data_IF_406233193947
#
_entry.id   IF_406233193947
#
_cell.length_a   1.000
_cell.length_b   1.000
_cell.length_c   1.000
_cell.angle_alpha   90.00
_cell.angle_beta   90.00
_cell.angle_gamma   90.00
#
_symmetry.space_group_name_H-M   'P 1'
#
loop_
_entity.id
_entity.type
_entity.pdbx_description
1 polymer ?
#
# COMPACT_ATOMS: atom_id res chain seq x y z
N UNK A 1 -4.81 1.55 -24.30
CA UNK A 1 -4.09 1.03 -23.75
C UNK A 1 -2.68 1.13 -24.11
N UNK A 2 -1.37 1.38 -22.87
CA UNK A 2 -0.27 1.90 -23.54
C UNK A 2 0.34 0.33 -24.27
N UNK A 3 1.56 0.55 -24.47
CA UNK A 3 2.01 -0.81 -25.12
C UNK A 3 2.89 -1.50 -23.61
N UNK A 4 2.93 -2.71 -24.03
CA UNK A 4 3.69 -3.45 -22.80
C UNK A 4 5.08 -2.53 -22.71
N UNK A 5 6.10 -2.26 -23.32
CA UNK A 5 6.87 -1.87 -22.68
C UNK A 5 6.82 -0.32 -22.00
N UNK A 6 5.99 0.34 -22.30
CA UNK A 6 5.48 1.64 -21.85
C UNK A 6 4.50 1.21 -20.29
N UNK A 7 3.98 -0.25 -20.03
CA UNK A 7 2.95 -0.21 -18.93
C UNK A 7 3.58 -1.14 -17.78
N UNK A 8 4.84 -1.93 -18.17
CA UNK A 8 5.41 -2.64 -17.85
C UNK A 8 6.79 -1.60 -16.46
N UNK A 9 7.45 -0.69 -17.14
CA UNK A 9 7.70 -0.09 -16.16
C UNK A 9 7.13 1.02 -15.20
N UNK A 10 5.59 1.46 -15.36
CA UNK A 10 4.69 1.79 -14.48
C UNK A 10 4.22 1.27 -13.59
N UNK A 11 3.81 -0.13 -13.94
CA UNK A 11 3.61 -1.21 -13.16
C UNK A 11 4.38 -1.56 -12.12
N UNK A 12 6.42 -1.81 -12.33
CA UNK A 12 6.78 -1.53 -11.40
C UNK A 12 7.07 -0.80 -10.59
N UNK A 13 7.22 0.36 -10.95
CA UNK A 13 6.75 1.83 -10.27
C UNK A 13 6.07 1.65 -9.26
N UNK A 14 4.71 1.31 -9.22
CA UNK A 14 3.83 1.26 -8.15
C UNK A 14 4.07 -0.15 -7.60
N UNK A 15 4.36 -1.49 -7.70
CA UNK A 15 5.05 -2.25 -6.98
C UNK A 15 5.57 -2.18 -6.19
N UNK A 16 6.69 -1.41 -6.26
CA UNK A 16 7.78 -0.47 -5.69
C UNK A 16 7.29 0.32 -4.33
N UNK A 17 6.04 1.36 -5.22
CA UNK A 17 5.46 2.14 -4.11
C UNK A 17 4.55 1.27 -2.82
N UNK A 18 4.34 0.25 -3.30
CA UNK A 18 3.60 -0.57 -2.21
C UNK A 18 5.16 -0.86 -1.13
N UNK A 19 5.79 -1.33 -2.12
CA UNK A 19 7.01 -1.82 -1.04
C UNK A 19 7.55 -1.10 0.15
N UNK A 20 7.39 -0.18 -0.30
CA UNK A 20 8.25 1.38 0.42
C UNK A 20 6.90 2.18 1.08
N UNK A 21 5.71 1.70 1.15
CA UNK A 21 4.53 1.86 1.82
C UNK A 21 4.50 0.88 3.15
N UNK A 22 4.93 -0.40 2.62
CA UNK A 22 5.27 -1.39 3.58
C UNK A 22 6.23 -1.14 4.28
N UNK A 23 7.24 -0.79 4.09
CA UNK A 23 8.38 -0.58 5.03
C UNK A 23 8.07 0.86 5.96
N UNK A 24 7.79 2.36 5.24
CA UNK A 24 7.43 3.34 6.17
C UNK A 24 6.54 2.62 7.10
N UNK A 25 5.18 1.98 7.26
CA UNK A 25 4.85 1.65 7.97
C UNK A 25 5.35 1.04 9.04
N UNK A 26 6.07 0.04 8.65
CA UNK A 26 7.04 -1.14 9.76
C UNK A 26 7.80 -0.01 10.47
N UNK A 27 8.42 0.75 9.93
CA UNK A 27 9.13 1.76 10.93
C UNK A 27 8.33 2.66 11.74
N UNK A 28 7.02 3.41 11.50
CA UNK A 28 6.33 3.66 12.08
C UNK A 28 5.81 2.80 13.26
N UNK A 29 5.41 1.71 13.15
CA UNK A 29 5.20 0.98 14.28
C UNK A 29 7.12 0.36 15.38
N UNK A 30 7.72 0.02 14.59
CA UNK A 30 8.94 0.19 15.53
C UNK A 30 8.98 1.67 15.94
N UNK A 31 8.60 2.96 15.67
CA UNK A 31 9.02 3.99 16.22
C UNK A 31 7.96 3.92 17.42
N UNK A 32 6.62 3.90 16.98
CA UNK A 32 5.56 3.66 18.58
C UNK A 32 6.08 2.51 19.18
N UNK A 33 6.10 1.67 18.90
CA UNK A 33 7.11 0.38 20.07
C UNK A 33 8.07 0.52 20.74
N UNK A 34 8.76 1.33 19.91
CA UNK A 34 10.25 1.89 20.82
C UNK A 34 9.93 2.86 21.92
N UNK A 35 8.46 3.60 21.46
CA UNK A 35 8.11 5.08 22.58
C UNK A 35 7.36 3.79 23.87
N UNK A 36 6.74 3.09 23.44
CA UNK A 36 5.76 2.32 24.62
C UNK A 36 6.61 2.01 25.77
N UNK A 37 7.49 0.64 24.89
CA UNK A 37 8.72 0.24 25.97
C UNK A 37 9.25 1.09 26.93
N UNK A 38 9.39 2.54 26.76
CA UNK A 38 10.20 3.35 27.03
C UNK A 38 9.42 4.17 27.91
N UNK A 39 8.00 4.34 27.82
CA UNK A 39 6.83 4.91 28.87
C UNK A 39 6.74 4.17 30.23
N UNK A 40 6.41 4.77 31.30
CA UNK A 40 6.29 4.48 32.61
C UNK A 40 4.48 4.26 32.79
N UNK A 41 3.78 4.18 31.93
CA UNK A 41 2.52 4.11 31.44
C UNK A 41 1.89 3.79 30.05
N UNK A 42 0.98 2.50 29.64
CA UNK A 42 0.49 1.98 28.63
C UNK A 42 -0.45 3.21 27.96
N UNK A 43 -0.40 3.19 27.19
CA UNK A 43 -1.25 4.02 26.11
C UNK A 43 -2.78 3.83 26.81
N UNK A 44 -3.68 4.99 27.23
CA UNK A 44 -4.75 5.26 27.61
C UNK A 44 -6.09 4.16 26.65
N UNK A 45 -5.73 4.13 25.13
CA UNK A 45 -6.22 3.66 24.38
C UNK A 45 -5.75 2.83 23.46
N UNK A 46 -6.57 2.05 22.48
CA UNK A 46 -5.85 1.02 21.35
C UNK A 46 -5.16 1.59 19.89
N UNK A 47 -4.29 1.01 19.76
CA UNK A 47 -3.21 1.94 18.74
C UNK A 47 -4.15 0.48 17.55
N UNK A 48 -4.02 0.92 16.65
CA UNK A 48 -4.36 0.85 15.34
C UNK A 48 -3.17 -0.18 14.71
N UNK A 49 -3.46 -1.36 14.52
CA UNK A 49 -2.56 -2.18 13.84
C UNK A 49 -3.23 -2.72 12.49
N UNK A 50 -2.66 -1.98 11.05
CA UNK A 50 -2.95 -1.90 10.52
C UNK A 50 -2.42 -2.23 8.85
N UNK A 51 -1.83 -2.64 8.04
CA UNK A 51 -1.37 -3.06 7.07
C UNK A 51 -1.71 -2.44 5.70
N UNK A 52 -0.73 -2.59 4.65
CA UNK A 52 -0.62 -2.84 3.45
C UNK A 52 -1.43 -4.28 2.84
N UNK A 53 -2.25 -3.94 1.63
CA UNK A 53 -2.37 -5.60 1.10
C UNK A 53 -1.17 -6.58 0.52
N UNK A 54 -0.67 -7.66 0.02
CA UNK A 54 -0.26 -7.95 -0.14
C UNK A 54 -0.22 -7.69 -1.58
N UNK A 55 0.62 -7.39 -2.70
CA UNK A 55 0.96 -6.96 -4.43
C UNK A 55 1.97 -7.63 -4.65
N UNK A 56 1.77 -8.19 -6.22
CA UNK A 56 2.82 -8.83 -7.27
C UNK A 56 2.51 -8.07 -8.42
N UNK A 57 3.51 -8.32 -9.23
CA UNK A 57 3.43 -7.73 -10.62
C UNK A 57 3.06 -9.48 -11.13
N UNK A 58 1.89 -10.01 -12.57
CA UNK A 58 2.07 -10.88 -13.01
C UNK A 58 2.10 -10.33 -14.30
N UNK A 59 2.48 -11.40 -15.18
CA UNK A 59 3.22 -11.39 -16.39
C UNK A 59 2.36 -12.53 -17.46
N UNK A 60 1.44 -12.16 -18.01
CA UNK A 60 0.26 -12.73 -19.06
C UNK A 60 1.44 -13.19 -19.97
N UNK A 61 1.34 -14.19 -20.40
CA UNK A 61 1.89 -15.07 -21.88
C UNK A 61 1.16 -15.63 -22.53
N UNK A 62 1.17 -15.32 -23.96
CA UNK A 62 0.18 -15.92 -24.78
C UNK A 62 0.60 -17.85 -25.13
N UNK A 63 -0.04 -18.18 -25.38
CA UNK A 63 0.59 -19.94 -25.80
C UNK A 63 1.43 -19.46 -27.43
N UNK A 64 2.64 -20.39 -27.58
CA UNK A 64 2.79 -20.77 -28.94
C UNK A 64 1.54 -21.05 -30.35
N UNK A 65 1.36 -20.40 -30.89
CA UNK A 65 0.23 -20.88 -31.94
C UNK A 65 0.63 -22.26 -32.81
N UNK A 66 1.97 -22.78 -32.67
CA UNK A 66 2.80 -23.77 -33.46
C UNK A 66 3.35 -24.63 -32.93
N UNK A 67 3.18 -25.78 -33.12
CA UNK A 67 3.94 -26.83 -32.25
C UNK A 67 5.49 -26.53 -32.34
N UNK A 68 6.16 -27.11 -31.09
CA UNK A 68 7.00 -26.60 -30.63
C UNK A 68 8.15 -26.93 -31.55
N UNK A 69 9.33 -26.48 -32.08
CA UNK A 69 10.27 -27.19 -32.81
C UNK A 69 11.35 -26.75 -31.81
N UNK A 70 11.82 -28.28 -31.60
CA UNK A 70 13.02 -28.14 -30.02
C UNK A 70 13.65 -27.63 -29.84
N UNK A 71 13.40 -27.01 -29.05
CA UNK A 71 14.28 -26.32 -28.53
C UNK A 71 14.15 -24.66 -27.76
N UNK A 72 12.65 -24.26 -28.33
CA UNK A 72 12.30 -22.60 -27.98
C UNK A 72 10.75 -22.34 -28.01
N UNK A 73 9.96 -23.06 -26.83
CA UNK A 73 8.61 -22.90 -26.50
C UNK A 73 8.67 -21.85 -25.76
N UNK A 74 9.11 -20.69 -25.97
CA UNK A 74 8.74 -19.46 -24.49
C UNK A 74 7.32 -18.48 -25.52
N UNK A 75 6.21 -18.05 -24.55
CA UNK A 75 5.07 -17.81 -25.55
C UNK A 75 5.50 -16.18 -25.02
N UNK A 76 5.04 -15.29 -26.12
CA UNK A 76 5.06 -14.44 -26.13
C UNK A 76 4.33 -13.37 -24.88
N UNK A 77 5.09 -12.71 -23.91
CA UNK A 77 4.32 -11.70 -22.94
C UNK A 77 3.23 -10.64 -23.95
N UNK A 78 2.27 -11.04 -23.57
CA UNK A 78 0.64 -10.49 -23.88
C UNK A 78 0.27 -9.61 -22.97
N UNK A 79 0.60 -9.41 -21.84
CA UNK A 79 -0.05 -8.30 -21.13
C UNK A 79 0.88 -8.47 -19.09
N UNK A 80 0.61 -7.46 -18.59
CA UNK A 80 1.60 -6.94 -17.38
C UNK A 80 0.24 -6.55 -16.35
N UNK A 81 0.08 -6.87 -15.14
CA UNK A 81 -0.77 -6.64 -13.99
C UNK A 81 -0.28 -6.45 -13.11
N UNK A 82 -0.72 -5.52 -12.34
CA UNK A 82 -0.79 -5.33 -10.64
C UNK A 82 -1.56 -6.04 -10.04
N UNK A 83 -1.38 -7.38 -8.68
CA UNK A 83 -2.39 -7.89 -8.85
C UNK A 83 -2.08 -7.67 -7.09
N UNK A 84 -3.69 -7.66 -6.60
CA UNK A 84 -3.39 -6.87 -5.11
C UNK A 84 -4.59 -7.93 -4.28
N UNK A 85 -4.27 -8.47 -2.85
CA UNK A 85 -5.17 -9.36 -2.21
C UNK A 85 -6.42 -8.61 -1.97
N UNK A 86 -7.58 -9.24 -2.18
CA UNK A 86 -9.15 -8.99 -2.48
C UNK A 86 -9.44 -8.47 -0.20
N UNK A 87 -9.79 -7.45 -0.78
CA UNK A 87 -10.37 -6.84 0.52
C UNK A 87 -11.40 -7.26 0.86
N UNK A 88 -12.20 -8.11 1.99
CA UNK A 88 -13.46 -8.87 2.01
C UNK A 88 -14.27 -7.72 2.38
N UNK A 89 -15.80 -7.52 1.75
CA UNK A 89 -16.35 -6.88 2.10
C UNK A 89 -17.52 -6.26 1.31
N UNK A 90 -16.61 -5.78 -0.20
CA UNK A 90 -16.77 -5.24 -1.15
C UNK A 90 -17.38 -3.93 -1.39
N UNK A 91 -17.81 -2.95 -1.86
CA UNK A 91 -17.80 -1.38 -2.24
C UNK A 91 -18.42 -0.83 -0.55
N UNK A 92 -19.26 -0.97 -0.29
CA UNK A 92 -20.01 -0.61 1.21
C UNK A 92 -19.46 -0.03 1.81
N UNK A 93 -17.74 -0.88 2.47
CA UNK A 93 -16.59 -0.49 3.25
C UNK A 93 -15.17 -0.15 2.78
N UNK A 94 -15.11 0.58 1.65
CA UNK A 94 -13.85 0.58 1.20
C UNK A 94 -13.56 2.17 1.51
N UNK A 95 -12.82 2.78 2.57
CA UNK A 95 -12.60 3.85 3.10
C UNK A 95 -11.83 4.99 2.35
N UNK A 96 -11.57 5.85 2.36
CA UNK A 96 -11.15 7.08 2.06
C UNK A 96 -10.46 7.79 3.14
N UNK A 97 -9.44 7.04 3.97
CA UNK A 97 -8.87 7.99 4.95
C UNK A 97 -8.28 9.46 5.26
N UNK A 98 -7.68 8.89 4.02
CA UNK A 98 -6.54 10.47 3.71
C UNK A 98 -6.79 10.81 2.58
N UNK A 99 -6.68 12.17 1.92
CA UNK A 99 -6.68 12.15 0.45
C UNK A 99 -5.36 12.95 0.47
N UNK A 100 -5.09 12.63 -1.15
CA UNK A 100 -3.82 12.67 -1.51
C UNK A 100 -3.10 14.90 -1.68
N UNK A 101 -4.49 15.38 -1.08
CA UNK A 101 -4.25 16.52 -1.17
C UNK A 101 -4.17 17.40 0.29
N UNK A 102 -4.46 16.69 1.28
CA UNK A 102 -5.06 16.83 2.32
C UNK A 102 -3.71 15.97 3.17
N UNK A 103 -3.22 16.61 4.51
CA UNK A 103 -2.77 15.77 5.58
C UNK A 103 -3.70 15.62 6.66
N UNK A 104 -4.92 15.84 6.93
CA UNK A 104 -6.00 15.74 8.02
C UNK A 104 -6.64 14.07 7.35
N UNK A 105 -7.40 13.61 8.28
CA UNK A 105 -8.49 12.76 8.29
C UNK A 105 -9.76 13.32 7.09
N UNK A 106 -10.01 12.64 6.07
CA UNK A 106 -11.56 13.04 5.39
C UNK A 106 -12.32 12.50 6.01
N UNK A 107 -12.74 11.74 7.44
CA UNK A 107 -13.89 11.84 8.36
C UNK A 107 -13.86 12.81 9.16
N UNK A 108 -15.19 13.17 9.20
CA UNK A 108 -15.84 13.30 10.37
C UNK A 108 -15.53 12.87 11.73
N UNK A 109 -15.55 14.11 13.35
CA UNK A 109 -15.36 13.20 14.33
C UNK A 109 -17.09 13.04 14.36
N UNK A 110 -17.06 11.64 15.02
CA UNK A 110 -17.95 10.88 15.03
C UNK A 110 -18.55 9.80 13.95
N UNK A 111 -18.12 9.72 13.11
CA UNK A 111 -17.93 8.39 11.94
C UNK A 111 -17.13 7.29 12.13
N UNK A 112 -17.93 6.38 11.66
CA UNK A 112 -16.88 4.86 11.75
C UNK A 112 -15.47 5.34 11.71
N UNK A 113 -14.60 4.40 11.59
CA UNK A 113 -13.25 4.74 11.04
C UNK A 113 -12.32 6.40 11.27
N UNK A 114 -12.94 7.34 12.23
CA UNK A 114 -12.38 8.70 12.30
C UNK A 114 -10.86 8.03 13.22
N UNK A 115 -10.99 7.57 14.12
CA UNK A 115 -10.11 7.20 15.17
C UNK A 115 -8.77 6.09 14.37
N UNK A 116 -9.67 5.54 13.17
CA UNK A 116 -8.55 4.95 12.03
C UNK A 116 -7.90 6.01 11.44
N UNK A 117 -8.45 7.27 10.84
CA UNK A 117 -7.72 8.28 9.78
C UNK A 117 -6.85 9.62 10.61
N UNK A 118 -7.49 9.44 11.88
CA UNK A 118 -6.51 10.16 13.04
C UNK A 118 -5.19 9.42 13.12
N UNK A 119 -5.30 8.12 13.55
CA UNK A 119 -3.80 7.39 13.57
C UNK A 119 -3.21 7.29 12.26
N UNK A 120 -3.73 7.65 11.36
CA UNK A 120 -3.08 6.96 9.29
C UNK A 120 -2.63 8.85 9.59
N UNK A 121 -3.36 9.61 10.12
CA UNK A 121 -2.70 11.08 10.39
C UNK A 121 -1.69 11.14 11.17
N UNK A 122 -1.69 10.34 11.86
CA UNK A 122 -0.33 10.39 12.73
C UNK A 122 0.86 9.96 12.39
N UNK A 123 0.69 8.39 11.61
CA UNK A 123 1.74 7.98 10.87
C UNK A 123 2.07 9.00 9.86
N UNK A 124 1.48 9.51 8.92
CA UNK A 124 2.49 10.80 8.22
C UNK A 124 3.35 11.71 8.55
N UNK A 125 2.96 11.92 9.74
CA UNK A 125 3.48 13.03 10.92
C UNK A 125 5.06 12.48 10.77
N UNK A 126 4.92 11.00 11.54
CA UNK A 126 5.64 10.20 12.13
C UNK A 126 7.02 10.00 10.93
N UNK A 127 6.35 9.41 9.96
CA UNK A 127 7.34 9.06 8.89
C UNK A 127 7.95 10.36 8.09
N UNK A 128 7.55 11.42 8.04
CA UNK A 128 7.92 12.76 7.63
C UNK A 128 9.04 13.36 8.43
N UNK A 129 8.91 13.09 9.76
CA UNK A 129 10.01 13.38 10.77
C UNK A 129 11.11 12.52 10.47
N UNK A 130 10.90 11.07 11.16
CA UNK A 130 12.04 10.19 10.77
C UNK A 130 12.72 9.72 9.52
N UNK A 131 12.13 10.07 8.50
CA UNK A 131 12.83 10.08 6.97
C UNK A 131 13.58 11.80 6.82
N UNK A 132 13.93 12.52 7.85
CA UNK A 132 14.35 13.88 7.38
C UNK A 132 13.93 14.43 6.58
N UNK A 133 12.38 14.84 6.64
CA UNK A 133 11.63 15.35 5.71
C UNK A 133 11.58 14.86 4.39
N UNK A 134 12.06 13.81 3.80
CA UNK A 134 11.77 13.28 2.35
C UNK A 134 10.82 12.44 1.71
N UNK A 135 9.95 11.83 2.79
CA UNK A 135 8.91 11.36 2.36
C UNK A 135 7.90 10.71 3.54
N UNK A 136 6.50 10.96 3.15
CA UNK A 136 5.26 10.12 4.15
C UNK A 136 4.43 9.45 2.82
N UNK A 137 3.26 8.70 3.51
CA UNK A 137 2.98 7.82 2.79
C UNK A 137 1.52 8.76 2.76
N UNK A 138 1.06 9.29 1.56
CA UNK A 138 -0.59 9.67 1.68
C UNK A 138 -1.62 8.98 1.16
N UNK A 139 -3.00 9.62 0.80
CA UNK A 139 -4.08 8.59 0.29
C UNK A 139 -4.50 7.72 0.74
N UNK A 140 -3.63 7.62 1.83
CA UNK A 140 -4.48 6.02 3.02
C UNK A 140 -6.07 5.47 2.55
N UNK A 141 -6.23 4.37 2.07
CA UNK A 141 -7.52 4.23 2.04
C UNK A 141 -7.77 2.12 1.68
N UNK A 142 -8.83 2.12 2.46
CA UNK A 142 -9.09 0.60 2.80
C UNK A 142 -10.06 0.29 3.15
N UNK A 143 -9.84 -0.79 4.37
CA UNK A 143 -11.13 -1.09 5.17
C UNK A 143 -10.71 -0.95 6.91
#
# INVERSE_FOLDING_TARGET
>A
RFSLVDELPKLHCEANTLYWAKALLTMTYDFIDGAIVHSCELPPFDIPRLRFVEAGLALAHSQPTKVPVKGKSSGTLCGAYLLEEKIEGGSAVFTKFIHNMDCGPSLDEGEEGYGVAQFLAFTQHVQYIQTSKLVFISNYQGK
#
